data_IF_328257908177
#
_entry.id   IF_328257908177
#
_cell.length_a   1.000
_cell.length_b   1.000
_cell.length_c   1.000
_cell.angle_alpha   90.00
_cell.angle_beta   90.00
_cell.angle_gamma   90.00
#
_symmetry.space_group_name_H-M   'P 1'
#
loop_
_entity.id
_entity.type
_entity.pdbx_description
1 polymer ?
#
# COMPACT_ATOMS: atom_id res chain seq x y z
N UNK A 1 8.91 3.05 -14.40
CA UNK A 1 7.79 3.46 -13.09
C UNK A 1 8.49 4.36 -12.94
N UNK A 2 8.13 5.41 -12.53
CA UNK A 2 8.43 6.41 -11.37
C UNK A 2 8.01 6.10 -9.91
N UNK A 3 8.68 5.63 -8.99
CA UNK A 3 8.71 5.20 -7.56
C UNK A 3 7.67 6.02 -7.14
N UNK A 4 6.33 6.12 -6.67
CA UNK A 4 5.55 7.04 -5.80
C UNK A 4 5.63 7.22 -4.53
N UNK A 5 6.47 6.34 -3.75
CA UNK A 5 6.48 6.03 -2.73
C UNK A 5 7.86 5.69 -2.07
N UNK A 6 8.37 6.66 -0.99
CA UNK A 6 9.16 6.62 -0.13
C UNK A 6 9.05 5.48 0.54
N UNK A 7 10.59 4.58 0.84
CA UNK A 7 10.51 2.99 1.32
C UNK A 7 9.59 3.01 2.04
N UNK A 8 9.76 3.87 3.29
CA UNK A 8 8.99 3.79 4.37
C UNK A 8 7.25 3.92 4.63
N UNK A 9 7.18 4.32 3.89
CA UNK A 9 5.49 4.45 3.12
C UNK A 9 5.09 3.08 2.38
N UNK A 10 6.05 2.28 1.75
CA UNK A 10 5.71 0.59 1.34
C UNK A 10 5.34 -0.41 2.26
N UNK A 11 6.82 0.24 3.60
CA UNK A 11 7.28 -0.62 4.57
C UNK A 11 5.64 -0.53 5.54
N UNK A 12 4.99 0.39 5.72
CA UNK A 12 3.78 0.39 6.45
C UNK A 12 2.69 -0.11 5.88
N UNK A 13 2.76 0.06 4.65
CA UNK A 13 1.60 -0.94 3.65
C UNK A 13 1.88 -2.50 3.88
N UNK A 14 2.66 -2.76 3.69
CA UNK A 14 2.88 -4.33 3.87
C UNK A 14 2.90 -4.79 5.64
N UNK A 15 3.03 -3.91 6.15
CA UNK A 15 3.07 -4.12 7.74
C UNK A 15 1.26 -4.47 7.92
N UNK A 16 0.69 -3.24 7.12
CA UNK A 16 -0.51 -3.21 7.13
C UNK A 16 -1.76 -4.73 6.86
N UNK A 17 -1.21 -4.72 5.79
CA UNK A 17 -1.34 -6.02 4.88
C UNK A 17 -1.17 -6.79 5.75
N UNK A 18 -0.09 -7.35 6.27
CA UNK A 18 0.26 -8.52 6.98
C UNK A 18 -1.08 -8.59 8.38
N UNK A 19 -0.71 -7.41 8.57
CA UNK A 19 -2.14 -7.66 10.09
C UNK A 19 -3.69 -7.24 9.35
N UNK A 20 -4.09 -7.57 8.07
CA UNK A 20 -5.35 -7.70 7.81
C UNK A 20 -5.54 -8.91 7.41
N UNK A 21 -3.96 -9.45 6.95
CA UNK A 21 -4.16 -10.88 6.45
C UNK A 21 -4.27 -11.95 7.60
N UNK A 22 -4.09 -11.38 8.90
CA UNK A 22 -3.73 -12.13 9.95
C UNK A 22 -5.08 -12.42 10.56
N UNK A 23 -5.99 -11.02 11.15
CA UNK A 23 -7.61 -10.89 10.97
C UNK A 23 -8.26 -11.94 9.75
N UNK A 24 -7.91 -11.14 8.74
CA UNK A 24 -8.79 -12.40 7.21
C UNK A 24 -8.83 -14.06 7.90
N UNK A 25 -7.19 -14.18 8.22
CA UNK A 25 -7.15 -15.81 8.91
C UNK A 25 -7.74 -15.85 10.06
N UNK A 26 -8.19 -15.35 11.05
CA UNK A 26 -8.69 -15.51 12.38
C UNK A 26 -10.14 -15.59 11.84
N UNK A 27 -10.94 -14.52 11.40
CA UNK A 27 -12.21 -14.30 11.20
C UNK A 27 -12.64 -15.58 9.79
N UNK A 28 -12.29 -16.27 9.52
CA UNK A 28 -12.47 -17.50 8.12
C UNK A 28 -13.25 -16.31 7.15
N UNK A 29 -12.78 -14.81 6.74
CA UNK A 29 -14.02 -13.94 5.87
C UNK A 29 -13.19 -14.05 4.92
N UNK A 30 -13.39 -14.55 3.74
CA UNK A 30 -13.07 -14.39 2.17
C UNK A 30 -13.11 -13.13 1.90
N UNK A 31 -14.04 -12.37 2.34
CA UNK A 31 -13.96 -10.44 1.66
C UNK A 31 -12.35 -10.13 2.38
N UNK A 32 -12.58 -10.48 3.30
CA UNK A 32 -10.58 -9.91 4.23
C UNK A 32 -9.81 -10.36 3.89
N UNK A 33 -9.66 -11.61 3.25
CA UNK A 33 -8.49 -12.22 2.60
C UNK A 33 -8.26 -11.43 0.71
N UNK A 34 -9.47 -11.40 0.18
CA UNK A 34 -9.66 -10.39 -0.84
C UNK A 34 -8.90 -8.99 -1.03
N UNK A 35 -9.29 -8.48 0.41
CA UNK A 35 -8.59 -7.40 0.40
C UNK A 35 -7.25 -7.26 0.83
N UNK A 36 -6.61 -8.63 1.97
CA UNK A 36 -5.75 -7.97 1.96
C UNK A 36 -4.44 -8.57 1.13
N UNK A 37 -4.75 -9.09 -0.02
CA UNK A 37 -4.54 -9.80 -1.60
C UNK A 37 -4.46 -8.45 -1.91
N UNK A 38 -5.20 -7.06 -2.54
CA UNK A 38 -5.30 -6.36 -2.91
C UNK A 38 -4.33 -5.30 -2.32
N UNK A 39 -4.45 -5.07 -0.69
CA UNK A 39 -3.65 -3.82 0.02
C UNK A 39 -2.05 -4.65 -0.40
N UNK A 40 -1.44 -6.01 -0.90
CA UNK A 40 -0.32 -6.31 -0.74
C UNK A 40 0.02 -6.07 -2.57
N UNK A 41 -0.50 -6.35 -3.19
CA UNK A 41 -0.53 -5.53 -4.53
C UNK A 41 -0.60 -4.16 -4.77
N UNK A 42 -1.29 -3.43 -4.24
CA UNK A 42 -1.27 -1.69 -4.13
C UNK A 42 0.51 -1.52 -3.93
N UNK A 43 1.14 -2.62 -1.92
CA UNK A 43 2.63 -2.31 -1.88
C UNK A 43 3.23 -2.80 -2.62
N UNK A 44 3.28 -3.55 -3.49
CA UNK A 44 4.11 -4.18 -4.42
C UNK A 44 4.14 -3.12 -6.10
N UNK A 45 3.66 -2.76 -6.41
CA UNK A 45 2.97 -2.09 -7.46
C UNK A 45 3.71 -0.50 -6.60
N UNK A 46 3.85 -0.32 -6.00
CA UNK A 46 4.26 1.10 -4.86
C UNK A 46 3.61 2.20 -5.97
N UNK A 47 2.17 1.20 -6.16
CA UNK A 47 0.85 2.28 -6.11
C UNK A 47 -0.29 2.30 -5.65
N UNK A 48 -0.58 3.33 -4.74
CA UNK A 48 -1.55 3.26 -3.91
C UNK A 48 -2.78 4.43 -4.31
N UNK A 49 -3.70 3.68 -4.87
CA UNK A 49 -5.14 4.70 -5.35
C UNK A 49 -5.60 6.09 -3.97
N UNK A 50 -5.32 5.69 -3.03
CA UNK A 50 -5.98 6.97 -2.05
C UNK A 50 -4.76 7.75 -2.29
N UNK A 51 -3.56 7.63 -2.47
CA UNK A 51 -2.77 8.78 -2.71
C UNK A 51 -2.87 9.53 -4.37
N UNK A 52 -3.25 8.47 -4.90
CA UNK A 52 -3.76 9.34 -6.37
C UNK A 52 -4.79 9.88 -6.38
N UNK A 53 -6.11 9.79 -5.54
CA UNK A 53 -7.30 10.79 -5.07
C UNK A 53 -6.90 11.68 -4.41
N UNK A 54 -5.62 11.38 -3.53
CA UNK A 54 -5.35 12.65 -2.13
C UNK A 54 -4.64 13.46 -3.24
N UNK A 55 -4.16 13.27 -4.80
CA UNK A 55 -3.34 14.22 -5.33
C UNK A 55 -1.65 14.18 -4.93
N UNK A 56 -1.54 13.39 -3.75
CA UNK A 56 -0.76 13.25 -2.59
C UNK A 56 0.62 12.29 -3.42
N UNK A 57 1.65 12.91 -4.17
CA UNK A 57 2.50 12.38 -4.21
C UNK A 57 3.72 12.04 -3.14
N UNK A 58 4.04 10.83 -2.37
CA UNK A 58 5.00 11.17 -1.59
C UNK A 58 6.33 11.15 -1.90
N UNK A 59 6.68 10.78 -3.52
CA UNK A 59 8.01 11.46 -3.95
C UNK A 59 8.37 12.54 -3.75
N UNK A 60 9.15 13.10 -3.14
CA UNK A 60 10.54 13.95 -3.32
C UNK A 60 10.42 14.38 -4.55
N UNK A 61 9.63 14.86 -5.02
CA UNK A 61 10.11 15.70 -6.77
C UNK A 61 11.19 16.58 -6.14
N UNK A 62 12.53 15.81 -6.52
CA UNK A 62 13.67 16.69 -5.65
C UNK A 62 13.90 17.66 -6.96
N UNK A 63 13.32 18.93 -6.29
CA UNK A 63 13.54 20.06 -7.32
C UNK A 63 14.99 20.67 -7.36
N UNK A 64 15.72 19.74 -7.66
CA UNK A 64 16.69 20.70 -8.16
C UNK A 64 16.97 21.26 -9.12
N UNK A 65 16.42 22.02 -9.55
CA UNK A 65 16.82 23.67 -10.34
C UNK A 65 17.99 24.09 -10.56
#
# INVERSE_FOLDING_TARGET
MKKNINSFGRILRLFLALVIFLYAWWQNSWIAFAIGVFVIFEALMSWCIIYQILGKNSCPIDKRK
#
